data_IF_353562226574
#
_entry.id   IF_353562226574
#
_cell.length_a   1.000
_cell.length_b   1.000
_cell.length_c   1.000
_cell.angle_alpha   90.00
_cell.angle_beta   90.00
_cell.angle_gamma   90.00
#
_symmetry.space_group_name_H-M   'P 1'
#
loop_
_entity.id
_entity.type
_entity.pdbx_description
1 polymer ?
#
# COMPACT_ATOMS: atom_id res chain seq x y z
N UNK A 1 -15.41 -2.25 -3.27
CA UNK A 1 -15.41 -3.89 -3.77
C UNK A 1 -16.40 -4.09 -2.70
N UNK A 2 -16.43 -5.33 -3.26
CA UNK A 2 -17.19 -6.21 -2.26
C UNK A 2 -16.69 -6.62 -0.83
N UNK A 3 -17.37 -6.55 0.31
CA UNK A 3 -16.96 -6.56 1.49
C UNK A 3 -15.74 -8.43 1.55
N UNK A 4 -16.83 -9.29 1.06
CA UNK A 4 -16.20 -10.65 1.04
C UNK A 4 -14.76 -10.68 0.78
N UNK A 5 -14.29 -9.84 -0.29
CA UNK A 5 -12.91 -9.56 -0.81
C UNK A 5 -11.95 -8.93 0.17
N UNK A 6 -12.31 -7.93 1.11
CA UNK A 6 -12.07 -7.57 1.89
C UNK A 6 -9.97 -7.81 2.55
N UNK A 7 -10.37 -9.16 2.89
CA UNK A 7 -8.80 -10.06 3.39
C UNK A 7 -8.08 -10.10 2.50
N UNK A 8 -8.62 -10.41 1.38
CA UNK A 8 -7.62 -10.72 -0.09
C UNK A 8 -7.00 -9.15 -0.56
N UNK A 9 -8.34 -7.94 -0.37
CA UNK A 9 -7.09 -7.41 -1.15
C UNK A 9 -6.10 -6.18 0.05
N UNK A 10 -6.24 -6.44 1.49
CA UNK A 10 -5.35 -5.68 2.21
C UNK A 10 -4.48 -7.04 2.12
N UNK A 11 -4.17 -7.76 1.98
CA UNK A 11 -3.23 -9.02 1.86
C UNK A 11 -2.53 -8.79 0.85
N UNK A 12 -3.29 -8.37 -0.36
CA UNK A 12 -2.25 -8.14 -2.30
C UNK A 12 -2.01 -6.40 -1.41
N UNK A 13 -2.20 -5.75 -1.05
CA UNK A 13 -1.75 -4.41 -0.58
C UNK A 13 -0.69 -4.51 -0.04
N UNK A 14 -1.08 -4.76 1.59
CA UNK A 14 0.07 -5.45 2.37
C UNK A 14 1.52 -6.03 1.49
N UNK A 15 0.85 -6.94 0.87
CA UNK A 15 2.61 -7.89 0.03
C UNK A 15 2.70 -6.68 -1.08
N UNK A 16 1.89 -6.14 -1.47
CA UNK A 16 3.06 -4.67 -2.63
C UNK A 16 3.51 -3.57 -2.18
N UNK A 17 3.58 -3.41 -0.37
CA UNK A 17 4.33 -2.62 -0.02
C UNK A 17 3.56 -1.77 1.31
N UNK A 18 2.69 -1.56 0.96
CA UNK A 18 1.98 -0.84 2.39
C UNK A 18 2.03 -1.00 3.69
N UNK A 19 2.27 -0.60 5.01
CA UNK A 19 2.83 -0.47 5.94
C UNK A 19 1.69 -1.41 6.67
N UNK A 20 0.61 -0.79 6.52
CA UNK A 20 -0.64 -1.10 7.84
C UNK A 20 -2.27 -0.95 7.09
N UNK A 21 -2.79 -1.33 6.99
CA UNK A 21 -4.25 -1.82 7.05
C UNK A 21 -5.48 -1.53 7.20
N UNK A 22 -6.63 -1.40 6.84
CA UNK A 22 -7.18 -1.01 7.84
C UNK A 22 -8.62 -1.66 8.16
N UNK A 23 -8.58 -2.97 7.41
CA UNK A 23 -10.08 -3.49 8.02
C UNK A 23 -9.53 -4.72 8.94
N UNK A 24 -10.71 -4.81 9.53
CA UNK A 24 -9.96 -5.83 11.13
C UNK A 24 -10.04 -7.70 10.16
N UNK A 25 -10.59 -7.87 9.50
CA UNK A 25 -10.23 -9.36 9.06
C UNK A 25 -9.39 -9.34 8.26
N UNK A 26 -8.53 -8.58 7.63
CA UNK A 26 -7.24 -8.77 6.69
C UNK A 26 -6.35 -8.18 7.69
N UNK A 27 -6.24 -7.24 8.98
CA UNK A 27 -5.69 -7.56 10.06
C UNK A 27 -5.07 -8.52 10.67
N UNK A 28 -6.14 -9.33 10.85
CA UNK A 28 -6.32 -10.70 11.27
C UNK A 28 -5.73 -11.86 10.41
N UNK A 29 -6.02 -11.84 9.13
CA UNK A 29 -5.54 -12.54 7.94
C UNK A 29 -4.18 -12.28 8.37
N UNK A 30 -3.61 -11.26 8.21
CA UNK A 30 -2.17 -10.67 8.21
C UNK A 30 -1.00 -10.79 9.69
N UNK A 31 -2.07 -10.91 10.62
CA UNK A 31 -1.36 -10.88 11.62
C UNK A 31 -0.75 -10.00 12.03
N UNK A 32 -1.45 -8.57 12.03
CA UNK A 32 -1.06 -7.45 12.01
C UNK A 32 -1.90 -6.79 12.77
N UNK A 33 -1.82 -5.54 13.64
CA UNK A 33 -2.97 -4.11 14.12
C UNK A 33 -3.71 -3.65 12.90
N UNK A 34 -4.69 -3.72 12.89
CA UNK A 34 -5.57 -2.97 11.75
C UNK A 34 -4.76 -1.06 12.34
N UNK A 35 -4.99 -0.43 11.05
CA UNK A 35 -4.61 1.06 11.31
C UNK A 35 -5.77 1.96 11.05
N UNK A 36 -6.18 2.90 11.82
CA UNK A 36 -7.15 4.11 11.18
C UNK A 36 -6.81 5.08 12.22
N UNK A 37 -7.88 6.28 12.13
CA UNK A 37 -8.00 7.76 12.84
C UNK A 37 -9.38 8.05 12.79
N UNK A 38 -9.45 9.29 13.44
CA UNK A 38 -10.78 9.03 13.70
C UNK A 38 -11.65 9.85 12.46
N UNK A 39 -13.46 9.39 12.55
CA UNK A 39 -13.86 9.78 11.06
C UNK A 39 -14.64 11.25 11.02
N UNK A 40 -14.73 11.67 10.31
CA UNK A 40 -15.77 12.49 10.45
C UNK A 40 -17.18 12.74 11.34
N UNK A 41 -17.40 11.46 11.10
CA UNK A 41 -18.54 11.47 11.81
C UNK A 41 -18.54 11.40 13.72
N UNK A 42 -17.31 11.20 13.76
CA UNK A 42 -17.33 11.72 15.42
C UNK A 42 -17.38 13.07 15.65
N UNK A 43 -16.41 13.82 14.62
CA UNK A 43 -16.86 15.51 14.64
C UNK A 43 -18.04 16.23 14.58
N UNK A 44 -19.13 15.52 13.67
CA UNK A 44 -20.42 15.94 13.05
C UNK A 44 -20.98 15.35 14.66
N UNK A 45 -21.07 13.86 14.94
CA UNK A 45 -22.17 13.70 16.26
C UNK A 45 -21.79 15.13 17.32
N UNK A 46 -20.23 15.42 17.89
CA UNK A 46 -20.12 16.16 18.95
C UNK A 46 -20.28 17.83 18.12
N UNK A 47 -20.76 17.79 17.39
CA UNK A 47 -21.21 19.40 16.98
C UNK A 47 -20.11 20.27 16.78
N UNK A 48 -18.43 19.72 17.37
CA UNK A 48 -17.24 20.60 17.80
C UNK A 48 -16.30 19.62 17.81
N UNK A 49 -15.22 20.03 16.96
CA UNK A 49 -14.21 20.17 16.74
C UNK A 49 -13.00 19.61 18.04
N UNK A 50 -13.00 20.61 18.62
CA UNK A 50 -11.95 20.59 20.35
C UNK A 50 -12.20 19.36 21.30
N UNK A 51 -14.04 19.72 21.27
CA UNK A 51 -14.75 18.52 21.95
C UNK A 51 -14.48 16.79 21.45
N UNK A 52 -14.23 16.69 20.34
CA UNK A 52 -14.38 15.36 19.45
C UNK A 52 -12.78 14.95 19.77
N UNK A 53 -12.07 16.08 19.33
CA UNK A 53 -10.87 15.89 19.53
C UNK A 53 -10.04 15.02 20.73
N UNK A 54 -10.56 16.32 22.13
CA UNK A 54 -10.33 15.86 23.50
C UNK A 54 -11.07 14.46 23.57
N UNK A 55 -11.93 14.07 23.62
CA UNK A 55 -12.83 12.67 23.74
C UNK A 55 -12.43 11.61 23.18
N UNK A 56 -11.76 11.69 21.64
CA UNK A 56 -10.59 10.80 21.48
C UNK A 56 -9.52 10.62 22.05
N UNK A 57 -9.00 11.62 22.60
CA UNK A 57 -7.68 11.89 23.24
C UNK A 57 -8.01 10.78 24.55
N UNK A 58 -9.23 11.47 25.52
CA UNK A 58 -9.24 10.64 26.60
C UNK A 58 -9.82 9.17 26.81
N UNK A 59 -10.80 8.90 25.56
CA UNK A 59 -11.14 7.58 25.77
C UNK A 59 -10.48 6.29 24.76
N UNK A 60 -9.38 6.41 24.12
CA UNK A 60 -9.31 5.64 22.99
C UNK A 60 -7.68 5.57 23.71
N UNK A 61 -7.23 4.64 23.58
CA UNK A 61 -5.43 3.70 24.71
C UNK A 61 -4.22 4.46 23.72
N UNK A 62 -3.67 5.00 24.78
CA UNK A 62 -2.72 5.84 24.55
C UNK A 62 -1.59 5.26 23.42
N UNK A 63 -1.18 4.16 23.25
CA UNK A 63 -0.45 3.24 22.41
C UNK A 63 -1.21 3.29 20.61
N UNK A 64 -2.06 4.05 20.75
CA UNK A 64 -3.09 4.75 18.96
C UNK A 64 -2.69 5.95 19.17
N UNK A 65 -1.95 6.41 18.17
CA UNK A 65 -1.26 7.81 17.93
C UNK A 65 -2.81 8.71 17.61
N UNK A 66 -2.83 9.94 17.74
CA UNK A 66 -3.36 11.01 18.00
C UNK A 66 -3.19 11.76 16.33
N UNK A 67 -4.31 10.98 15.48
CA UNK A 67 -3.91 12.43 14.27
C UNK A 67 -5.59 12.56 13.90
N UNK A 68 -5.48 13.81 14.48
CA UNK A 68 -7.03 14.91 14.41
C UNK A 68 -7.28 14.96 12.56
N UNK A 69 -8.41 14.44 12.31
CA UNK A 69 -9.16 15.04 11.25
C UNK A 69 -9.29 16.31 11.32
N UNK A 70 -9.05 17.59 10.17
CA UNK A 70 -8.57 18.98 10.38
C UNK A 70 -9.82 19.65 9.28
N UNK A 71 -10.67 19.23 8.22
CA UNK A 71 -11.30 19.53 7.21
C UNK A 71 -12.85 18.74 7.36
N UNK A 72 -13.50 19.05 8.59
CA UNK A 72 -14.31 19.16 8.50
C UNK A 72 -15.40 20.10 8.79
N UNK A 73 -15.44 21.30 9.27
CA UNK A 73 -16.20 22.37 9.02
C UNK A 73 -15.57 23.47 8.87
N UNK A 74 -14.40 23.85 9.38
CA UNK A 74 -13.54 24.99 9.14
C UNK A 74 -11.79 24.69 8.24
N UNK A 75 -12.05 25.69 7.70
CA UNK A 75 -10.41 25.67 6.70
C UNK A 75 -9.47 24.78 7.47
N UNK A 76 -8.63 23.76 6.74
CA UNK A 76 -7.73 23.03 7.53
C UNK A 76 -6.50 23.23 7.79
N UNK A 77 -6.08 25.12 7.56
CA UNK A 77 -5.49 25.71 8.54
C UNK A 77 -5.52 26.18 10.18
N UNK A 78 -6.76 26.31 9.74
CA UNK A 78 -7.60 26.82 11.20
C UNK A 78 -7.51 25.31 12.17
N UNK A 79 -8.56 24.69 11.57
CA UNK A 79 -8.62 23.24 12.46
C UNK A 79 -7.25 22.45 13.05
N UNK A 80 -6.16 22.57 11.90
CA UNK A 80 -4.65 22.37 12.40
C UNK A 80 -4.07 22.89 13.42
N UNK A 81 -4.33 24.42 13.52
CA UNK A 81 -3.99 24.94 14.47
C UNK A 81 -4.33 24.93 15.60
N UNK A 82 -6.02 25.02 15.79
CA UNK A 82 -7.16 24.49 16.90
C UNK A 82 -6.44 22.91 17.13
N UNK A 83 -6.31 21.56 16.46
CA UNK A 83 -5.81 20.88 16.88
C UNK A 83 -4.47 21.01 17.52
N UNK A 84 -3.57 21.53 16.97
CA UNK A 84 -2.14 21.11 17.67
C UNK A 84 -2.49 22.04 19.14
N UNK A 85 -3.09 23.37 19.34
CA UNK A 85 -3.43 24.39 20.65
C UNK A 85 -4.09 22.95 21.33
N UNK A 86 -4.64 22.34 20.73
CA UNK A 86 -5.56 21.52 21.67
C UNK A 86 -5.15 19.99 22.38
N UNK A 87 -4.54 19.56 21.74
CA UNK A 87 -3.42 18.23 22.01
C UNK A 87 -2.02 18.20 22.01
N UNK A 88 -1.99 19.55 21.73
CA UNK A 88 -0.29 19.68 22.00
C UNK A 88 1.11 18.54 21.33
N UNK A 89 1.56 18.61 22.59
CA UNK A 89 2.39 17.11 22.79
C UNK A 89 1.75 15.87 21.71
N UNK A 90 0.47 15.64 22.46
CA UNK A 90 0.08 14.37 22.42
C UNK A 90 -0.30 14.30 20.98
N UNK A 91 -0.39 15.55 20.25
CA UNK A 91 -0.84 15.07 18.83
C UNK A 91 0.15 14.84 18.06
N UNK A 92 0.28 13.61 16.83
CA UNK A 92 0.61 12.79 16.78
C UNK A 92 0.66 13.48 15.13
N UNK A 93 -0.39 14.03 14.62
CA UNK A 93 -0.10 14.66 13.54
C UNK A 93 -2.06 15.13 13.03
N UNK A 94 -1.84 15.66 11.76
CA UNK A 94 -3.00 16.31 11.26
C UNK A 94 -3.44 15.26 9.95
N UNK A 95 -4.62 14.97 9.86
CA UNK A 95 -4.96 14.19 8.53
C UNK A 95 -5.72 15.07 7.72
N UNK A 96 -5.41 15.64 6.86
CA UNK A 96 -6.35 15.82 5.70
C UNK A 96 -6.82 14.98 4.36
N UNK A 97 -8.23 15.29 4.58
CA UNK A 97 -9.08 14.24 3.65
C UNK A 97 -9.94 15.36 2.50
N UNK A 98 -9.39 16.31 2.44
CA UNK A 98 -9.95 17.29 1.51
C UNK A 98 -10.92 16.40 0.87
N UNK A 99 -11.86 17.38 0.93
CA UNK A 99 -13.07 17.19 -0.36
C UNK A 99 -12.70 17.65 -1.85
N UNK A 100 -12.93 16.91 -3.16
CA UNK A 100 -12.57 16.94 -4.21
C UNK A 100 -12.75 18.64 -4.67
N UNK A 101 -14.17 19.14 -3.87
CA UNK A 101 -14.42 20.41 -4.53
C UNK A 101 -13.95 21.51 -3.72
N UNK A 102 -13.22 21.54 -2.97
CA UNK A 102 -12.35 22.19 -1.95
C UNK A 102 -10.80 21.88 -1.92
N UNK A 103 -10.26 20.85 -2.93
CA UNK A 103 -8.88 20.26 -3.47
C UNK A 103 -8.52 21.33 -4.52
N UNK A 104 -7.91 22.36 -4.67
CA UNK A 104 -7.73 23.10 -5.74
C UNK A 104 -6.70 23.21 -5.77
N UNK A 105 -5.51 23.67 -5.12
CA UNK A 105 -3.95 23.26 -5.45
C UNK A 105 -3.72 21.99 -3.50
N UNK A 106 -3.46 21.12 -3.96
CA UNK A 106 -3.23 20.25 -2.73
C UNK A 106 -1.89 20.45 -1.97
N UNK A 107 -1.04 20.86 -3.08
CA UNK A 107 0.43 20.80 -2.54
C UNK A 107 0.48 22.04 -1.85
N UNK A 108 -0.02 22.97 -2.30
CA UNK A 108 -0.15 24.11 -1.53
C UNK A 108 -1.10 24.32 -0.16
N UNK A 109 -2.08 23.96 -0.10
CA UNK A 109 -2.60 23.65 1.16
C UNK A 109 -1.70 22.69 2.43
N UNK A 110 -0.89 21.80 1.44
CA UNK A 110 -0.18 20.96 2.49
C UNK A 110 0.80 22.16 3.01
N UNK A 111 1.48 22.63 2.37
CA UNK A 111 3.01 24.01 2.44
C UNK A 111 1.89 24.59 3.84
N UNK A 112 0.81 25.11 3.18
CA UNK A 112 0.20 26.34 4.07
C UNK A 112 -0.36 25.73 5.58
N UNK A 113 -0.32 24.50 5.88
CA UNK A 113 -0.50 24.20 7.01
C UNK A 113 0.51 23.47 7.45
N UNK A 114 1.40 23.34 6.91
CA UNK A 114 2.70 22.86 7.51
C UNK A 114 3.74 24.44 7.64
N UNK A 115 3.68 25.22 7.24
CA UNK A 115 4.47 26.52 7.66
C UNK A 115 3.06 26.86 9.00
N UNK A 116 2.02 27.12 8.93
CA UNK A 116 1.58 27.22 9.95
C UNK A 116 1.96 26.81 11.53
N UNK A 117 2.03 25.13 11.42
CA UNK A 117 1.83 24.57 12.47
C UNK A 117 3.37 24.83 13.25
N UNK A 118 4.51 25.12 11.69
CA UNK A 118 5.62 25.18 12.24
C UNK A 118 5.91 26.47 12.94
N UNK A 119 5.89 27.57 12.60
CA UNK A 119 5.89 29.39 13.16
C UNK A 119 4.91 29.14 14.18
N UNK A 120 4.58 28.13 15.18
CA UNK A 120 3.79 28.30 16.27
C UNK A 120 4.82 26.69 17.34
N UNK A 121 5.61 26.16 16.80
CA UNK A 121 6.14 25.77 16.87
C UNK A 121 5.74 24.08 17.57
N UNK A 122 4.82 23.56 16.34
CA UNK A 122 4.31 21.81 16.23
C UNK A 122 4.89 21.87 14.88
N UNK A 123 6.09 21.67 15.38
CA UNK A 123 7.18 20.80 13.53
C UNK A 123 7.27 19.27 14.02
N UNK A 124 7.06 18.80 15.39
CA UNK A 124 6.65 17.37 15.26
C UNK A 124 5.36 16.87 15.28
N UNK A 125 4.00 17.65 14.72
CA UNK A 125 3.32 17.13 14.21
C UNK A 125 2.90 16.49 12.52
N UNK A 126 2.85 15.37 12.41
CA UNK A 126 3.08 15.25 11.01
C UNK A 126 1.66 15.02 10.42
N UNK A 127 1.77 15.52 8.96
CA UNK A 127 0.92 15.73 8.40
C UNK A 127 0.89 14.30 7.20
N UNK A 128 -0.94 14.02 7.53
CA UNK A 128 -1.42 12.97 7.03
C UNK A 128 -2.08 13.21 5.70
N UNK A 129 -2.36 12.52 4.49
CA UNK A 129 -3.32 12.78 3.75
C UNK A 129 -3.55 12.05 3.18
N UNK A 130 -5.36 11.75 2.33
CA UNK A 130 -6.44 10.79 2.08
C UNK A 130 -6.95 11.48 1.03
N UNK A 131 -7.54 10.39 0.41
CA UNK A 131 -8.78 11.01 -0.62
C UNK A 131 -8.25 10.93 -1.88
N UNK A 132 -8.51 10.18 -2.99
CA UNK A 132 -7.92 10.44 -3.84
C UNK A 132 -6.61 10.18 -4.93
N UNK A 133 -5.71 9.91 -3.93
CA UNK A 133 -4.27 9.53 -3.87
C UNK A 133 -4.00 7.98 -4.64
N UNK A 134 -2.89 8.31 -5.48
CA UNK A 134 -2.25 7.49 -6.47
C UNK A 134 -0.91 7.89 -7.09
N UNK A 135 -0.11 7.35 -7.35
CA UNK A 135 1.50 7.15 -7.65
C UNK A 135 1.68 8.23 -8.43
N UNK A 136 0.93 9.12 -9.34
CA UNK A 136 1.14 10.34 -10.02
C UNK A 136 1.24 11.64 -8.95
N UNK A 137 0.23 11.31 -7.52
CA UNK A 137 0.24 12.86 -6.91
C UNK A 137 1.17 12.35 -5.72
N UNK A 138 1.55 11.51 -5.37
CA UNK A 138 1.99 11.11 -3.93
C UNK A 138 3.50 11.97 -4.24
N UNK A 139 3.99 11.91 -5.10
CA UNK A 139 5.33 12.33 -5.02
C UNK A 139 5.22 14.15 -5.12
N UNK A 140 4.37 14.55 -5.53
CA UNK A 140 4.34 16.17 -5.20
C UNK A 140 3.79 16.28 -4.05
N UNK A 141 3.14 15.88 -3.26
CA UNK A 141 2.60 15.58 -2.05
C UNK A 141 3.58 15.10 -0.68
N UNK A 142 4.55 14.57 -1.28
CA UNK A 142 5.78 14.42 0.23
C UNK A 142 6.53 15.07 -0.12
N UNK A 143 6.94 16.38 -1.51
CA UNK A 143 7.43 17.26 -1.21
C UNK A 143 7.25 18.65 -0.55
N UNK A 144 5.50 18.24 -0.87
CA UNK A 144 5.15 19.90 -0.08
C UNK A 144 5.09 19.74 1.50
N UNK A 145 5.11 17.90 1.81
CA UNK A 145 5.63 17.92 3.11
C UNK A 145 4.45 17.14 3.95
N UNK A 146 3.79 15.46 3.28
CA UNK A 146 3.03 15.09 3.53
C UNK A 146 4.35 13.87 4.03
N UNK A 147 3.49 13.15 5.38
CA UNK A 147 4.33 12.27 5.65
C UNK A 147 4.06 10.77 5.77
N UNK A 148 2.32 10.43 5.39
CA UNK A 148 1.39 9.85 5.35
C UNK A 148 0.55 9.87 4.54
N UNK A 149 0.23 8.28 4.17
CA UNK A 149 -0.87 8.47 2.87
C UNK A 149 -2.13 7.53 3.15
N UNK A 150 -3.62 7.95 3.17
CA UNK A 150 -4.40 6.49 3.15
C UNK A 150 -4.95 6.05 1.85
N UNK A 151 -4.46 5.56 1.15
CA UNK A 151 -4.69 5.16 -0.66
C UNK A 151 -5.60 4.54 -0.52
N UNK A 152 -6.95 4.08 -1.25
CA UNK A 152 -7.94 3.72 -1.12
C UNK A 152 -8.50 2.96 -2.59
N UNK A 153 -9.00 3.90 -3.23
CA UNK A 153 -9.90 3.08 -4.52
C UNK A 153 -8.67 2.81 -5.28
N UNK A 154 -7.68 4.15 -5.58
CA UNK A 154 -5.94 3.20 -6.69
C UNK A 154 -5.98 2.06 -6.47
N UNK A 155 -6.04 0.97 -5.40
CA UNK A 155 -5.06 0.08 -5.16
C UNK A 155 -6.23 -0.66 -4.91
N UNK A 156 -7.74 -1.22 -4.10
CA UNK A 156 -8.69 -2.01 -4.13
C UNK A 156 -9.23 -1.88 -5.34
N UNK A 157 -9.41 -1.16 -6.09
CA UNK A 157 -10.11 -1.41 -7.58
C UNK A 157 -8.98 -0.99 -8.44
N UNK A 158 -7.98 -1.53 -8.56
CA UNK A 158 -6.69 -1.94 -9.40
C UNK A 158 -7.38 -2.76 -10.88
N UNK A 159 -7.01 -2.79 -11.66
CA UNK A 159 -7.61 -3.62 -13.21
C UNK A 159 -6.82 -4.53 -12.62
N UNK A 160 -7.52 -5.79 -13.26
CA UNK A 160 -7.38 -6.60 -13.19
C UNK A 160 -6.36 -7.45 -14.30
N UNK A 161 -5.23 -8.19 -13.79
CA UNK A 161 -4.40 -8.78 -14.38
C UNK A 161 -5.22 -9.75 -15.25
N UNK A 162 -5.52 -9.84 -17.05
CA UNK A 162 -5.81 -10.70 -17.39
C UNK A 162 -5.09 -12.26 -17.63
N UNK A 163 -4.77 -12.70 -16.89
CA UNK A 163 -4.36 -14.19 -17.35
C UNK A 163 -5.18 -15.66 -17.45
N UNK A 164 -4.65 -16.11 -18.93
CA UNK A 164 -5.16 -16.96 -19.27
C UNK A 164 -4.53 -18.54 -18.63
N UNK A 165 -5.40 -19.82 -19.22
CA UNK A 165 -4.87 -20.65 -18.68
C UNK A 165 -5.01 -21.89 -20.49
N UNK A 166 -4.29 -22.13 -21.11
CA UNK A 166 -4.35 -22.80 -21.73
C UNK A 166 -3.34 -24.12 -21.79
N UNK A 167 -3.56 -25.26 -22.82
CA UNK A 167 -2.77 -26.41 -23.03
C UNK A 167 -1.45 -25.87 -23.93
N UNK A 168 -0.27 -26.34 -23.06
CA UNK A 168 1.09 -26.65 -23.90
C UNK A 168 1.36 -27.36 -24.54
N UNK A 169 1.33 -28.45 -23.99
CA UNK A 169 1.74 -29.90 -24.02
C UNK A 169 0.67 -30.94 -23.72
N UNK A 170 -0.01 -32.22 -24.63
CA UNK A 170 -0.13 -33.30 -24.77
C UNK A 170 0.56 -34.35 -24.77
N UNK A 171 0.65 -35.86 -23.98
CA UNK A 171 1.01 -36.78 -23.77
C UNK A 171 2.59 -36.84 -24.71
N UNK A 172 3.28 -35.62 -23.75
CA UNK A 172 4.77 -35.37 -24.54
C UNK A 172 4.77 -34.67 -25.66
N UNK A 173 3.95 -34.52 -26.72
CA UNK A 173 3.73 -33.80 -27.58
C UNK A 173 3.26 -32.25 -27.37
N UNK A 174 4.54 -31.48 -28.02
CA UNK A 174 4.58 -29.68 -27.52
C UNK A 174 3.17 -29.22 -28.59
N UNK A 175 2.22 -28.63 -27.99
CA UNK A 175 1.07 -28.25 -28.89
C UNK A 175 0.43 -27.04 -28.17
N UNK A 176 -0.09 -25.80 -29.07
CA UNK A 176 -0.96 -25.00 -28.61
C UNK A 176 -1.74 -24.34 -29.45
N UNK A 177 -2.58 -23.66 -29.06
CA UNK A 177 -3.42 -23.30 -29.87
C UNK A 177 -2.61 -21.75 -30.41
N UNK A 178 -3.22 -21.11 -31.64
CA UNK A 178 -2.80 -19.77 -32.28
C UNK A 178 -2.71 -18.52 -31.19
N UNK A 179 -1.71 -18.53 -31.35
CA UNK A 179 -1.31 -17.08 -30.76
C UNK A 179 -0.53 -17.25 -28.88
N UNK A 180 -0.38 -18.53 -28.86
CA UNK A 180 0.01 -19.29 -27.46
C UNK A 180 1.53 -20.21 -28.00
N UNK A 181 2.63 -20.31 -27.38
CA UNK A 181 3.62 -20.66 -27.20
C UNK A 181 3.48 -22.16 -26.79
N UNK A 182 3.90 -23.56 -27.34
CA UNK A 182 3.94 -24.77 -26.74
C UNK A 182 5.17 -25.26 -25.87
N UNK A 183 5.00 -26.10 -25.97
CA UNK A 183 5.63 -27.11 -24.76
C UNK A 183 5.92 -26.50 -23.06
N UNK A 184 6.23 -27.38 -22.22
CA UNK A 184 6.48 -27.08 -21.00
C UNK A 184 7.66 -26.49 -20.82
N UNK A 185 7.57 -24.77 -19.97
CA UNK A 185 8.58 -24.11 -20.16
C UNK A 185 9.52 -23.90 -18.47
N UNK A 186 10.87 -23.38 -17.80
CA UNK A 186 10.89 -22.42 -17.19
C UNK A 186 11.46 -20.83 -17.16
N UNK A 187 10.99 -20.47 -16.26
CA UNK A 187 11.54 -19.14 -16.23
C UNK A 187 12.62 -18.90 -15.57
N UNK A 188 14.04 -18.48 -16.11
CA UNK A 188 14.95 -18.35 -15.55
C UNK A 188 15.17 -16.71 -15.09
N UNK A 189 15.30 -16.68 -13.92
CA UNK A 189 15.28 -14.80 -13.06
C UNK A 189 16.68 -14.40 -12.66
N UNK A 190 17.86 -13.59 -13.55
CA UNK A 190 18.62 -12.84 -12.87
C UNK A 190 18.52 -12.16 -11.65
N UNK A 191 18.72 -12.68 -10.62
CA UNK A 191 19.09 -12.11 -9.15
C UNK A 191 19.62 -10.85 -8.89
N UNK A 192 20.01 -10.39 -9.61
CA UNK A 192 20.69 -8.99 -9.35
C UNK A 192 20.16 -8.02 -10.80
N UNK A 193 20.03 -8.17 -11.67
CA UNK A 193 18.93 -7.04 -12.65
C UNK A 193 17.86 -7.48 -12.81
N UNK A 194 16.99 -8.87 -12.51
CA UNK A 194 15.72 -8.84 -12.43
C UNK A 194 15.20 -9.49 -14.00
N UNK A 195 16.36 -9.28 -14.96
CA UNK A 195 16.29 -9.72 -16.52
C UNK A 195 15.28 -11.48 -16.56
N UNK A 196 14.81 -11.50 -17.04
CA UNK A 196 13.15 -12.99 -17.23
C UNK A 196 14.15 -13.44 -18.63
N UNK A 197 14.06 -14.41 -18.69
CA UNK A 197 14.56 -15.30 -20.12
C UNK A 197 13.79 -16.84 -19.57
N UNK A 198 12.87 -17.25 -20.50
CA UNK A 198 12.29 -18.56 -20.71
C UNK A 198 12.68 -19.96 -21.87
N UNK A 199 13.06 -20.51 -21.06
CA UNK A 199 13.79 -22.04 -22.36
C UNK A 199 12.26 -22.89 -21.69
N UNK A 200 12.48 -24.08 -22.97
CA UNK A 200 11.97 -25.32 -22.72
C UNK A 200 12.86 -25.79 -21.51
N UNK A 201 11.72 -26.78 -20.36
CA UNK A 201 12.34 -27.53 -19.41
C UNK A 201 13.43 -28.50 -20.22
N UNK A 202 15.02 -28.66 -19.52
CA UNK A 202 15.34 -29.46 -19.75
C UNK A 202 16.55 -28.86 -20.71
N UNK A 203 16.62 -27.66 -20.59
CA UNK A 203 17.85 -26.81 -21.25
C UNK A 203 18.42 -26.51 -20.42
N UNK A 204 19.72 -26.04 -20.60
CA UNK A 204 20.79 -25.80 -19.49
C UNK A 204 20.68 -24.77 -19.14
N UNK A 205 20.99 -23.98 -17.81
CA UNK A 205 20.54 -23.25 -17.21
C UNK A 205 21.17 -21.64 -18.13
N UNK A 206 20.79 -21.05 -18.22
CA UNK A 206 21.42 -20.31 -19.40
C UNK A 206 22.13 -18.39 -17.89
N UNK A 207 22.94 -18.24 -18.50
CA UNK A 207 23.67 -16.62 -17.93
C UNK A 207 22.56 -15.78 -18.37
N UNK A 208 22.74 -14.55 -17.39
CA UNK A 208 22.15 -13.46 -17.61
C UNK A 208 22.63 -12.96 -18.53
N UNK A 209 21.73 -12.14 -19.69
CA UNK A 209 22.28 -11.35 -20.96
C UNK A 209 23.27 -10.11 -20.94
N UNK A 210 22.16 -9.25 -19.52
CA UNK A 210 22.92 -7.99 -19.30
C UNK A 210 24.00 -8.17 -17.99
N UNK A 211 24.33 -9.01 -17.11
CA UNK A 211 25.22 -8.97 -16.33
C UNK A 211 26.19 -9.86 -16.29
N UNK A 212 25.97 -11.31 -17.08
CA UNK A 212 26.81 -12.47 -16.98
C UNK A 212 26.27 -13.15 -15.81
N UNK A 213 25.76 -13.02 -14.72
CA UNK A 213 25.48 -13.75 -13.62
C UNK A 213 24.96 -15.04 -13.72
N UNK A 214 24.89 -16.03 -13.00
CA UNK A 214 24.44 -17.00 -12.84
C UNK A 214 22.29 -16.95 -12.75
N UNK A 215 21.61 -17.56 -13.46
CA UNK A 215 20.36 -16.97 -13.31
C UNK A 215 19.37 -18.28 -12.57
N UNK A 216 18.99 -17.81 -11.84
CA UNK A 216 17.26 -18.64 -10.88
C UNK A 216 16.45 -19.39 -11.48
N UNK A 217 16.19 -20.85 -11.51
CA UNK A 217 14.67 -21.54 -11.63
C UNK A 217 13.67 -20.20 -10.61
N UNK A 218 12.63 -19.83 -11.34
CA UNK A 218 11.51 -19.48 -10.97
C UNK A 218 10.42 -19.99 -10.79
N UNK A 219 9.84 -20.93 -11.77
CA UNK A 219 8.88 -22.03 -10.88
C UNK A 219 9.21 -23.24 -10.46
N UNK A 220 9.29 -23.29 -9.65
CA UNK A 220 9.12 -24.35 -8.02
C UNK A 220 7.63 -25.13 -7.99
N UNK A 221 7.64 -26.37 -8.23
CA UNK A 221 6.40 -27.12 -7.28
C UNK A 221 5.92 -26.98 -6.36
N UNK A 222 4.36 -26.28 -6.22
CA UNK A 222 3.72 -26.16 -5.53
C UNK A 222 3.42 -27.28 -4.95
N UNK A 223 2.09 -28.04 -5.91
CA UNK A 223 1.73 -29.45 -5.84
C UNK A 223 2.18 -30.59 -6.46
N UNK A 224 1.97 -31.46 -6.01
CA UNK A 224 2.53 -32.99 -6.78
C UNK A 224 1.28 -34.24 -5.96
N UNK A 225 1.05 -34.85 -7.00
CA UNK A 225 0.07 -35.67 -6.71
C UNK A 225 -0.85 -35.42 -5.89
N UNK A 226 -1.76 -33.93 -5.87
CA UNK A 226 -2.81 -33.45 -5.16
C UNK A 226 -2.43 -33.10 -4.04
N UNK A 227 -1.34 -33.09 -3.29
CA UNK A 227 -0.33 -32.52 -2.09
C UNK A 227 0.55 -31.38 -2.19
N UNK A 228 0.47 -30.60 -1.44
CA UNK A 228 1.44 -29.05 -1.22
C UNK A 228 2.48 -29.96 -0.67
N UNK A 229 3.15 -29.31 -1.61
CA UNK A 229 5.33 -30.30 -1.57
C UNK A 229 5.98 -28.45 -1.12
N UNK A 230 5.92 -27.62 -1.00
CA UNK A 230 6.61 -26.57 -0.35
C UNK A 230 5.63 -25.73 0.89
N UNK A 231 6.49 -25.16 1.25
CA UNK A 231 6.24 -24.38 2.78
C UNK A 231 5.41 -23.00 2.31
N UNK A 232 4.47 -22.67 2.31
CA UNK A 232 3.78 -21.50 2.10
C UNK A 232 4.41 -20.28 3.39
N UNK A 233 4.83 -19.39 2.44
CA UNK A 233 5.63 -18.31 3.67
C UNK A 233 4.84 -17.30 4.02
N UNK A 234 4.68 -17.01 4.80
CA UNK A 234 3.80 -15.88 5.79
C UNK A 234 4.01 -14.32 5.38
N UNK A 235 2.97 -14.04 5.22
CA UNK A 235 2.65 -12.45 4.55
C UNK A 235 4.15 -11.46 4.19
N UNK A 236 4.47 -11.42 5.84
CA UNK A 236 5.15 -10.96 5.54
C UNK A 236 6.69 -11.06 5.09
N UNK A 237 7.05 -12.24 5.00
CA UNK A 237 8.04 -12.87 4.26
C UNK A 237 7.24 -12.92 2.89
N UNK A 238 6.61 -12.53 2.38
CA UNK A 238 6.31 -12.19 0.76
C UNK A 238 6.39 -10.62 1.13
N UNK A 239 5.81 -9.59 1.50
CA UNK A 239 6.41 -8.23 1.70
C UNK A 239 7.85 -8.26 1.83
N UNK A 240 8.41 -8.88 2.31
CA UNK A 240 9.98 -8.33 2.69
C UNK A 240 10.46 -8.65 1.31
N UNK A 241 10.24 -10.03 0.11
CA UNK A 241 10.78 -9.98 -0.59
C UNK A 241 10.44 -9.25 -1.96
N UNK A 242 9.32 -8.61 -1.83
CA UNK A 242 8.74 -7.94 -2.52
C UNK A 242 9.14 -6.77 -2.89
N UNK A 243 9.44 -5.88 -1.69
CA UNK A 243 10.56 -4.75 -1.45
C UNK A 243 11.85 -5.12 -2.00
N UNK A 244 12.63 -5.92 -1.26
CA UNK A 244 14.03 -6.06 -2.07
C UNK A 244 13.80 -6.15 -3.42
N UNK A 245 12.88 -6.78 -4.36
CA UNK A 245 12.61 -6.71 -5.65
C UNK A 245 12.62 -5.00 -6.36
N UNK A 246 11.67 -4.48 -5.61
CA UNK A 246 11.28 -3.01 -5.51
C UNK A 246 12.63 -2.25 -5.97
N UNK A 247 13.81 -2.40 -4.51
CA UNK A 247 15.41 -1.75 -4.50
C UNK A 247 15.27 -1.92 -5.68
N UNK A 248 15.85 -3.11 -6.53
CA UNK A 248 16.07 -2.91 -8.05
C UNK A 248 15.56 -2.53 -9.38
N UNK A 249 14.32 -1.94 -9.18
CA UNK A 249 13.48 -1.24 -9.98
C UNK A 249 13.94 0.13 -10.15
N UNK A 250 14.00 0.83 -11.06
CA UNK A 250 13.86 1.83 -11.77
C UNK A 250 12.22 2.21 -11.21
N UNK A 251 11.62 2.62 -10.98
CA UNK A 251 10.41 3.22 -11.17
C UNK A 251 10.08 4.83 -11.01
#
# INVERSE_FOLDING_TARGET
>A
MHPVLSPMIDRAAYIGGFDGVSSLTGAKLLGVKPSGTMPHALIIVFGDQVKAWKAFDEVISADVPRVALVDTYYDEKMEAIMAAETLKERLFGVRLDTPASRKGNFAELIREVRWELDIRGFDHVKIFVSGGLNEENIPELIEAGAEAFGVGTSVSNAPTIDFALDIVEMDGKLCAKRGKMGGRKQVWRCPKCLTDIVLLVGKPRPKCPQCGSEMEEMLKPLIKNGKIVAELPKPDKIRQYVLKQLEKLQL
#
